data_IF_387959125246
#
_entry.id   IF_387959125246
#
_cell.length_a   1.000
_cell.length_b   1.000
_cell.length_c   1.000
_cell.angle_alpha   90.00
_cell.angle_beta   90.00
_cell.angle_gamma   90.00
#
_symmetry.space_group_name_H-M   'P 1'
#
loop_
_entity.id
_entity.type
_entity.pdbx_description
1 polymer ?
#
# COMPACT_ATOMS: atom_id res chain seq x y z
N UNK A 1 9.52 -28.18 -6.80
CA UNK A 1 9.74 -26.40 -6.99
C UNK A 1 9.74 -25.87 -5.94
N UNK A 2 10.76 -24.80 -6.46
CA UNK A 2 11.28 -23.89 -5.00
C UNK A 2 10.11 -23.30 -4.54
N UNK A 3 9.83 -23.48 -2.92
CA UNK A 3 8.91 -22.60 -2.36
C UNK A 3 9.90 -21.08 -2.42
N UNK A 4 9.23 -20.09 -3.77
CA UNK A 4 9.94 -18.79 -3.69
C UNK A 4 9.21 -17.89 -2.35
N UNK A 5 9.91 -16.98 -1.63
CA UNK A 5 9.63 -16.42 -0.35
C UNK A 5 8.60 -15.36 -1.09
N UNK A 6 7.47 -14.95 -0.28
CA UNK A 6 6.43 -14.09 -0.63
C UNK A 6 6.87 -12.87 -0.55
N UNK A 7 6.16 -12.09 -1.14
CA UNK A 7 6.67 -10.58 -1.12
C UNK A 7 5.11 -10.19 -1.13
N UNK A 8 4.96 -9.42 0.08
CA UNK A 8 3.69 -8.73 0.80
C UNK A 8 3.45 -7.36 -0.04
N UNK A 9 2.87 -7.24 -0.27
CA UNK A 9 1.91 -5.85 -0.55
C UNK A 9 0.93 -5.43 -0.07
N UNK A 10 0.68 -4.31 0.94
CA UNK A 10 -0.16 -3.53 1.70
C UNK A 10 -0.53 -2.51 1.03
N UNK A 11 -1.92 -1.87 0.99
CA UNK A 11 -2.20 -0.97 0.20
C UNK A 11 -3.76 -0.48 0.90
N UNK A 12 -4.38 0.88 0.40
CA UNK A 12 -5.42 1.24 1.11
C UNK A 12 -6.12 1.39 -0.53
N UNK A 13 -7.02 1.14 -0.45
CA UNK A 13 -8.32 1.21 -2.02
C UNK A 13 -9.08 1.69 -1.29
N UNK A 14 -9.73 2.69 -2.29
CA UNK A 14 -11.38 3.47 -2.55
C UNK A 14 -12.26 2.78 -3.55
N UNK A 15 -13.24 2.48 -3.53
CA UNK A 15 -13.99 1.94 -4.30
C UNK A 15 -14.54 2.98 -5.57
N UNK A 16 -15.44 2.59 -6.25
CA UNK A 16 -16.10 3.82 -6.91
C UNK A 16 -17.40 3.97 -6.06
N UNK A 17 -17.97 3.05 -5.01
CA UNK A 17 -19.04 2.87 -4.57
C UNK A 17 -18.41 3.40 -3.07
N UNK A 18 -17.04 4.12 -2.73
CA UNK A 18 -16.51 4.79 -1.93
C UNK A 18 -16.60 3.93 -0.57
N UNK A 19 -16.46 2.25 -0.76
CA UNK A 19 -15.94 1.56 0.26
C UNK A 19 -14.41 1.59 0.39
N UNK A 20 -14.19 1.63 1.57
CA UNK A 20 -12.68 1.71 1.68
C UNK A 20 -12.58 0.22 1.91
N UNK A 21 -11.04 -0.48 1.41
CA UNK A 21 -10.61 -1.65 1.38
C UNK A 21 -9.10 -1.46 1.60
N UNK A 22 -8.60 -2.64 3.05
CA UNK A 22 -7.14 -2.80 2.93
C UNK A 22 -6.51 -3.91 2.29
N UNK A 23 -6.28 -3.83 1.46
CA UNK A 23 -5.34 -5.36 0.56
C UNK A 23 -4.01 -5.21 1.10
N UNK A 24 -4.20 -6.52 1.36
CA UNK A 24 -2.99 -7.10 1.79
C UNK A 24 -2.72 -8.66 0.19
N UNK A 25 -2.05 -8.54 -0.49
CA UNK A 25 -1.46 -9.00 -1.65
C UNK A 25 0.11 -9.91 -2.08
N UNK A 26 -0.13 -10.93 -2.24
CA UNK A 26 1.38 -11.60 -2.31
C UNK A 26 1.90 -11.34 -4.33
N UNK A 27 2.10 -10.34 -3.78
CA UNK A 27 3.44 -9.51 -5.20
C UNK A 27 4.43 -11.12 -5.72
N UNK A 28 4.82 -12.23 -5.05
CA UNK A 28 5.84 -12.87 -5.76
C UNK A 28 5.50 -13.34 -7.04
N UNK A 29 3.96 -13.74 -7.47
CA UNK A 29 3.60 -14.22 -9.27
C UNK A 29 3.39 -13.03 -9.53
N UNK A 30 3.90 -11.77 -9.44
CA UNK A 30 3.90 -10.45 -10.79
C UNK A 30 5.02 -11.37 -11.62
N UNK A 31 4.76 -11.21 -13.11
CA UNK A 31 5.02 -11.54 -14.35
C UNK A 31 5.45 -13.14 -14.65
N UNK A 32 4.68 -13.58 -13.77
CA UNK A 32 4.21 -15.31 -13.57
C UNK A 32 3.02 -15.64 -13.83
N UNK A 33 2.08 -15.00 -13.59
CA UNK A 33 1.10 -15.15 -13.67
C UNK A 33 -0.09 -15.29 -15.48
N UNK A 34 -0.43 -15.80 -15.81
CA UNK A 34 -1.27 -16.90 -14.96
C UNK A 34 -0.49 -18.53 -14.56
N UNK A 35 -0.81 -18.93 -13.40
CA UNK A 35 -0.02 -20.43 -13.18
C UNK A 35 -0.76 -21.38 -14.15
N UNK A 36 -0.06 -22.09 -14.64
CA UNK A 36 -0.75 -23.40 -15.69
C UNK A 36 -1.72 -23.98 -15.01
N UNK A 37 -3.26 -23.73 -15.34
CA UNK A 37 -3.97 -25.01 -14.82
C UNK A 37 -4.58 -24.55 -13.49
N UNK A 38 -3.99 -23.33 -12.88
CA UNK A 38 -4.93 -22.55 -11.80
C UNK A 38 -5.85 -21.66 -12.28
N UNK A 39 -6.98 -21.94 -12.82
CA UNK A 39 -8.48 -21.40 -12.89
C UNK A 39 -9.35 -21.17 -12.28
N UNK A 40 -9.35 -21.89 -10.84
CA UNK A 40 -10.53 -21.59 -10.13
C UNK A 40 -10.12 -20.32 -8.97
N UNK A 41 -10.69 -19.70 -8.98
CA UNK A 41 -10.60 -18.19 -7.98
C UNK A 41 -11.60 -18.76 -6.67
N UNK A 42 -11.18 -19.07 -5.57
CA UNK A 42 -11.68 -19.50 -4.36
C UNK A 42 -11.89 -18.57 -3.41
N UNK A 43 -12.91 -18.51 -3.15
CA UNK A 43 -13.32 -16.80 -1.53
C UNK A 43 -13.72 -17.98 -0.14
N UNK A 44 -13.40 -17.76 0.83
CA UNK A 44 -13.60 -17.30 1.92
C UNK A 44 -14.08 -15.82 2.53
N UNK A 45 -15.30 -15.23 2.51
CA UNK A 45 -15.81 -14.48 2.89
C UNK A 45 -15.78 -14.53 4.57
N UNK A 46 -15.63 -13.30 6.01
CA UNK A 46 -16.02 -13.61 7.07
C UNK A 46 -16.68 -11.95 7.25
N UNK A 47 -17.81 -12.23 7.71
CA UNK A 47 -18.56 -11.69 8.33
C UNK A 47 -17.79 -10.86 9.77
N UNK A 48 -17.93 -9.37 9.79
CA UNK A 48 -17.00 -8.63 11.00
C UNK A 48 -18.50 -7.94 12.02
N UNK A 49 -19.30 -8.39 12.20
CA UNK A 49 -20.47 -7.86 12.92
C UNK A 49 -20.45 -8.60 14.07
N UNK A 50 -19.99 -9.62 14.51
CA UNK A 50 -19.30 -10.19 16.04
C UNK A 50 -18.83 -9.41 16.51
N UNK A 51 -17.69 -9.28 16.26
CA UNK A 51 -16.63 -8.07 16.32
C UNK A 51 -17.18 -6.84 16.28
N UNK A 52 -17.76 -5.96 15.91
CA UNK A 52 -18.29 -4.89 16.03
C UNK A 52 -19.31 -4.55 16.86
N UNK A 53 -19.60 -5.79 17.43
CA UNK A 53 -21.19 -5.96 18.48
C UNK A 53 -20.51 -6.49 19.84
N UNK A 54 -19.49 -7.23 19.82
CA UNK A 54 -19.10 -8.20 21.08
C UNK A 54 -17.86 -7.67 21.54
N UNK A 55 -17.48 -7.12 22.83
CA UNK A 55 -16.80 -6.75 22.73
C UNK A 55 -15.32 -7.53 23.28
N UNK A 56 -16.07 -8.91 23.90
CA UNK A 56 -14.70 -9.98 23.92
C UNK A 56 -14.19 -10.82 22.30
N UNK A 57 -15.72 -10.66 21.46
CA UNK A 57 -14.92 -10.87 20.10
C UNK A 57 -13.90 -9.73 19.79
N UNK A 58 -14.12 -8.35 20.06
CA UNK A 58 -13.33 -7.40 19.83
C UNK A 58 -11.89 -7.40 20.21
N UNK A 59 -11.65 -7.31 21.32
CA UNK A 59 -10.67 -7.80 22.34
C UNK A 59 -9.82 -8.78 21.95
N UNK A 60 -10.38 -9.64 21.38
CA UNK A 60 -9.48 -11.09 20.60
C UNK A 60 -9.14 -11.22 19.49
N UNK A 61 -9.93 -10.45 18.30
CA UNK A 61 -9.81 -10.46 17.49
C UNK A 61 -8.91 -10.64 16.44
N UNK A 62 -7.81 -9.69 16.78
CA UNK A 62 -6.80 -10.01 16.61
C UNK A 62 -5.81 -11.48 16.13
N UNK A 63 -6.55 -11.83 17.08
CA UNK A 63 -5.29 -13.37 17.38
C UNK A 63 -6.25 -14.45 17.37
N UNK A 64 -7.46 -13.99 16.92
CA UNK A 64 -8.34 -15.30 16.42
C UNK A 64 -8.19 -15.36 14.82
N UNK A 65 -8.55 -14.06 14.15
CA UNK A 65 -8.68 -13.86 12.66
C UNK A 65 -7.19 -14.52 12.56
N UNK A 66 -5.80 -14.27 12.71
CA UNK A 66 -4.52 -14.15 12.65
C UNK A 66 -4.47 -16.25 12.75
N UNK A 67 -5.33 -16.74 13.26
CA UNK A 67 -5.06 -18.09 13.63
C UNK A 67 -5.95 -18.89 12.93
N UNK A 68 -6.94 -17.98 12.45
CA UNK A 68 -8.03 -18.59 11.75
C UNK A 68 -7.54 -18.69 10.08
N UNK A 69 -6.79 -17.12 9.47
CA UNK A 69 -6.12 -17.17 8.23
C UNK A 69 -5.30 -18.22 8.06
N UNK A 70 -4.34 -18.35 8.93
CA UNK A 70 -2.96 -19.42 9.06
C UNK A 70 -3.60 -20.65 8.61
N UNK A 71 -4.87 -21.57 9.51
CA UNK A 71 -5.50 -22.29 9.17
C UNK A 71 -6.37 -22.89 7.76
N UNK A 72 -6.85 -22.14 7.06
CA UNK A 72 -7.81 -21.92 5.81
C UNK A 72 -6.37 -21.72 5.00
N UNK A 73 -5.22 -20.86 5.14
CA UNK A 73 -4.25 -21.17 3.79
C UNK A 73 -3.48 -22.49 4.21
N UNK A 74 -3.23 -23.18 5.09
CA UNK A 74 -2.40 -24.65 5.59
C UNK A 74 -3.62 -25.42 4.80
N UNK A 75 -5.13 -25.39 5.13
CA UNK A 75 -5.74 -26.74 4.85
C UNK A 75 -5.90 -26.73 3.24
N UNK A 76 -5.95 -25.66 2.50
CA UNK A 76 -6.88 -25.49 1.25
C UNK A 76 -4.88 -26.30 0.32
N UNK A 77 -4.22 -25.38 1.16
CA UNK A 77 -2.53 -25.31 0.70
C UNK A 77 -2.55 -27.25 0.22
N UNK A 78 -2.66 -27.63 1.28
CA UNK A 78 -2.45 -29.04 1.71
C UNK A 78 -3.41 -29.75 0.60
N UNK A 79 -4.72 -29.94 1.00
CA UNK A 79 -5.93 -30.53 0.16
C UNK A 79 -6.24 -30.26 -1.28
N UNK A 80 -5.64 -29.18 -1.65
CA UNK A 80 -6.09 -28.11 -3.38
C UNK A 80 -5.05 -27.76 -3.62
N UNK A 81 -3.62 -28.29 -3.11
CA UNK A 81 -2.46 -27.35 -3.71
C UNK A 81 -2.85 -25.46 -3.96
N UNK A 82 -3.49 -25.05 -3.03
CA UNK A 82 -4.43 -23.78 -3.27
C UNK A 82 -3.17 -22.65 -3.09
N UNK A 83 -2.87 -21.58 -4.20
CA UNK A 83 -2.11 -20.82 -4.14
C UNK A 83 -2.94 -19.51 -2.98
N UNK A 84 -2.39 -19.18 -2.10
CA UNK A 84 -2.72 -17.91 -1.18
C UNK A 84 -2.53 -16.93 -1.70
N UNK A 85 -3.16 -15.99 -2.25
CA UNK A 85 -3.01 -14.68 -2.98
C UNK A 85 -2.90 -13.54 -2.39
N UNK A 86 -3.66 -13.36 -1.34
CA UNK A 86 -4.36 -12.20 0.02
C UNK A 86 -5.52 -12.15 0.36
N UNK A 87 -5.90 -11.12 1.08
CA UNK A 87 -7.17 -10.63 1.82
C UNK A 87 -7.38 -8.96 1.34
N UNK A 88 -8.91 -9.04 1.59
CA UNK A 88 -9.46 -7.64 1.34
C UNK A 88 -9.81 -7.52 2.38
N UNK A 89 -9.90 -6.58 3.56
CA UNK A 89 -11.14 -5.98 4.78
C UNK A 89 -11.14 -4.79 4.53
N UNK A 90 -12.49 -4.97 4.85
CA UNK A 90 -13.22 -3.53 4.63
C UNK A 90 -13.76 -3.96 6.23
N UNK A 91 -14.54 -2.48 6.97
CA UNK A 91 -15.27 -2.62 7.93
C UNK A 91 -15.87 -3.45 8.04
N UNK A 92 -16.96 -4.49 6.99
CA UNK A 92 -18.07 -5.36 7.63
C UNK A 92 -17.43 -6.59 7.06
N UNK A 93 -16.25 -7.11 6.52
CA UNK A 93 -15.66 -8.30 6.28
C UNK A 93 -14.33 -8.07 5.93
N UNK A 94 -14.17 -9.68 5.86
CA UNK A 94 -12.48 -10.13 5.64
C UNK A 94 -12.46 -11.00 4.79
N UNK A 95 -11.62 -11.20 3.96
CA UNK A 95 -12.34 -11.58 2.87
C UNK A 95 -11.08 -12.37 2.59
N UNK A 96 -10.60 -13.99 1.70
CA UNK A 96 -9.44 -14.48 1.15
C UNK A 96 -9.99 -15.02 0.16
N UNK A 97 -8.74 -14.72 -0.67
CA UNK A 97 -8.46 -15.08 -1.69
C UNK A 97 -7.53 -16.66 -2.14
N UNK A 98 -7.77 -17.27 -2.92
CA UNK A 98 -6.97 -18.28 -3.59
C UNK A 98 -6.88 -18.84 -4.93
N UNK A 99 -6.05 -19.42 -5.72
CA UNK A 99 -6.11 -20.00 -6.88
C UNK A 99 -6.10 -21.33 -6.77
N UNK A 100 -6.58 -22.45 -7.26
CA UNK A 100 -6.65 -23.68 -7.38
C UNK A 100 -6.66 -24.34 -8.63
N UNK A 101 -5.98 -25.26 -9.20
CA UNK A 101 -6.66 -26.29 -9.93
C UNK A 101 -7.32 -26.84 -10.43
N UNK A 102 -8.41 -26.94 -11.42
CA UNK A 102 -9.90 -27.77 -11.43
C UNK A 102 -10.05 -29.51 -10.64
N UNK A 103 -11.15 -29.20 -9.65
CA UNK A 103 -11.10 -30.98 -9.46
C UNK A 103 -10.94 -30.69 -7.66
N UNK A 104 -10.67 -31.89 -6.88
CA UNK A 104 -10.17 -32.11 -5.67
C UNK A 104 -11.70 -32.04 -4.52
N UNK A 105 -11.74 -31.85 -3.41
CA UNK A 105 -12.33 -31.61 -2.62
C UNK A 105 -13.42 -30.35 -2.58
N UNK A 106 -14.49 -29.99 -2.47
CA UNK A 106 -15.29 -28.99 -2.41
C UNK A 106 -14.28 -27.45 -1.26
N UNK A 107 -13.86 -26.52 -1.36
CA UNK A 107 -13.16 -25.90 -0.71
C UNK A 107 -13.74 -25.55 0.81
N UNK A 108 -15.14 -25.07 0.51
CA UNK A 108 -16.44 -24.98 1.03
C UNK A 108 -16.53 -26.20 2.17
N UNK A 109 -16.17 -26.99 1.91
CA UNK A 109 -16.13 -28.43 3.19
C UNK A 109 -14.98 -28.71 3.54
N UNK A 110 -13.97 -27.89 3.42
CA UNK A 110 -12.77 -27.87 3.62
C UNK A 110 -12.91 -26.75 5.08
N UNK A 111 -13.30 -25.73 4.42
CA UNK A 111 -13.67 -24.34 5.45
C UNK A 111 -14.63 -24.66 6.63
N UNK A 112 -15.57 -25.23 6.32
CA UNK A 112 -16.56 -25.85 7.54
C UNK A 112 -15.45 -26.35 8.47
N UNK A 113 -14.80 -27.38 8.53
CA UNK A 113 -13.98 -27.21 9.32
C UNK A 113 -13.18 -26.67 10.19
N UNK A 114 -12.60 -25.99 9.49
CA UNK A 114 -12.07 -24.85 10.46
C UNK A 114 -13.03 -23.39 11.07
N UNK A 115 -14.17 -23.23 10.48
CA UNK A 115 -15.24 -22.67 10.53
C UNK A 115 -15.77 -23.03 11.96
N UNK A 116 -16.13 -24.86 12.17
CA UNK A 116 -16.92 -24.93 13.38
C UNK A 116 -16.12 -24.45 14.68
N UNK A 117 -15.09 -24.12 14.69
CA UNK A 117 -14.62 -23.47 15.92
C UNK A 117 -14.45 -21.98 16.42
N UNK A 118 -15.62 -21.13 15.06
CA UNK A 118 -15.82 -19.96 15.28
C UNK A 118 -16.89 -19.84 15.18
N UNK A 119 -18.08 -20.22 16.01
CA UNK A 119 -19.53 -20.30 15.58
C UNK A 119 -20.41 -19.12 15.68
N UNK A 120 -19.45 -17.98 15.99
CA UNK A 120 -20.43 -16.49 16.12
C UNK A 120 -19.97 -15.31 15.26
N UNK A 121 -18.90 -16.32 14.34
CA UNK A 121 -18.64 -15.63 12.82
C UNK A 121 -19.90 -16.15 11.66
N UNK A 122 -19.86 -14.90 10.67
CA UNK A 122 -21.16 -15.73 9.50
C UNK A 122 -19.97 -15.93 8.67
N UNK A 123 -20.41 -16.53 7.34
CA UNK A 123 -19.23 -16.50 6.71
C UNK A 123 -19.84 -17.25 5.25
N UNK A 124 -18.98 -17.17 4.43
CA UNK A 124 -19.60 -17.42 2.90
C UNK A 124 -18.74 -18.29 2.13
N UNK A 125 -18.36 -19.29 1.15
CA UNK A 125 -17.66 -19.59 0.66
C UNK A 125 -17.95 -19.33 -1.04
N UNK A 126 -16.92 -19.12 -1.75
CA UNK A 126 -17.51 -18.85 -3.56
C UNK A 126 -16.12 -19.52 -3.92
N UNK A 127 -17.00 -20.01 -5.27
CA UNK A 127 -15.72 -20.49 -6.30
C UNK A 127 -16.76 -19.89 -7.81
N UNK A 128 -15.30 -19.25 -8.75
CA UNK A 128 -15.06 -18.78 -10.40
C UNK A 128 -14.49 -18.94 -10.97
N UNK A 129 -14.22 -19.24 -12.08
CA UNK A 129 -13.33 -19.50 -12.89
C UNK A 129 -12.95 -17.96 -13.28
N UNK A 130 -11.52 -18.31 -13.68
CA UNK A 130 -10.32 -17.13 -13.89
C UNK A 130 -9.57 -17.57 -14.15
N UNK A 131 -9.59 -18.08 -15.28
CA UNK A 131 -8.10 -19.21 -15.91
C UNK A 131 -6.79 -17.98 -16.36
N UNK A 132 -7.08 -17.00 -16.53
CA UNK A 132 -6.40 -15.57 -16.91
C UNK A 132 -6.13 -14.74 -15.59
N UNK A 133 -6.45 -14.99 -14.68
CA UNK A 133 -6.13 -14.35 -13.45
C UNK A 133 -6.40 -12.94 -13.54
N UNK A 134 -7.61 -12.52 -13.79
CA UNK A 134 -8.49 -11.26 -13.77
C UNK A 134 -8.20 -10.58 -12.49
N UNK A 135 -8.77 -11.46 -11.60
CA UNK A 135 -9.27 -10.99 -10.20
C UNK A 135 -7.47 -10.80 -9.53
N UNK A 136 -6.71 -11.23 -9.44
CA UNK A 136 -5.13 -11.08 -9.05
C UNK A 136 -4.89 -9.79 -10.19
N UNK A 137 -4.92 -9.65 -11.12
CA UNK A 137 -4.33 -8.35 -12.12
C UNK A 137 -5.10 -7.48 -11.45
N UNK A 138 -6.24 -7.33 -11.00
CA UNK A 138 -7.40 -6.02 -10.27
C UNK A 138 -6.85 -5.88 -9.29
N UNK A 139 -6.44 -7.02 -8.31
CA UNK A 139 -6.14 -6.72 -6.93
C UNK A 139 -4.64 -6.13 -6.51
N UNK A 140 -3.35 -6.17 -7.68
CA UNK A 140 -2.53 -5.26 -7.50
C UNK A 140 -2.86 -3.40 -7.41
N UNK A 141 -1.92 -3.25 -6.51
CA UNK A 141 -1.77 -1.83 -6.26
C UNK A 141 -1.81 -1.35 -7.66
N UNK A 142 -2.54 0.01 -7.61
CA UNK A 142 -2.52 0.71 -9.35
C UNK A 142 -1.25 1.81 -9.13
N UNK A 143 -1.19 2.64 -9.89
CA UNK A 143 0.33 3.59 -9.76
C UNK A 143 0.30 4.44 -8.45
N UNK A 144 -0.99 4.82 -8.09
CA UNK A 144 -1.12 6.44 -7.10
C UNK A 144 -1.50 5.59 -5.64
N UNK A 145 -1.76 4.39 -5.88
CA UNK A 145 -1.75 3.64 -4.70
C UNK A 145 -0.67 2.94 -4.00
N UNK A 146 0.53 2.39 -5.56
CA UNK A 146 1.88 2.14 -4.65
C UNK A 146 2.64 3.66 -4.15
N UNK A 147 2.52 4.89 -4.35
CA UNK A 147 2.48 5.95 -4.20
C UNK A 147 2.19 6.33 -2.52
N UNK A 148 0.26 5.87 -2.64
CA UNK A 148 0.47 6.18 -0.86
C UNK A 148 1.00 5.19 -0.02
N UNK A 149 1.17 4.10 -0.47
CA UNK A 149 2.08 2.49 0.11
C UNK A 149 3.75 3.63 0.78
N UNK A 150 4.01 3.79 -0.27
CA UNK A 150 4.85 4.94 0.31
C UNK A 150 4.90 6.15 1.36
N UNK A 151 4.00 6.84 0.84
CA UNK A 151 3.43 7.98 1.97
C UNK A 151 3.59 7.11 3.28
N UNK A 152 2.85 6.09 3.76
CA UNK A 152 3.05 5.86 4.51
C UNK A 152 4.14 5.30 5.42
N UNK A 153 4.91 4.39 4.56
CA UNK A 153 6.06 4.16 5.14
C UNK A 153 7.11 4.98 5.34
N UNK A 154 7.01 6.34 4.53
CA UNK A 154 8.18 7.67 4.72
C UNK A 154 7.05 8.25 6.04
N UNK A 155 6.12 8.41 6.47
CA UNK A 155 5.24 9.04 7.90
C UNK A 155 5.80 8.27 8.70
N UNK A 156 5.05 6.75 8.94
CA UNK A 156 5.77 5.94 10.15
C UNK A 156 7.30 6.21 10.31
N UNK A 157 8.40 6.64 9.76
CA UNK A 157 9.69 6.70 10.13
C UNK A 157 9.92 7.95 10.74
N UNK A 158 9.11 8.98 10.11
CA UNK A 158 9.21 10.40 10.82
C UNK A 158 8.66 10.35 12.16
N UNK A 159 7.21 9.51 12.15
CA UNK A 159 6.94 9.12 13.86
C UNK A 159 7.65 8.61 14.52
N UNK A 160 8.24 7.63 13.95
CA UNK A 160 9.61 7.01 14.84
C UNK A 160 10.67 7.64 15.58
N UNK A 161 11.22 8.57 14.45
CA UNK A 161 12.09 9.71 15.09
C UNK A 161 11.32 11.02 15.78
N UNK A 162 9.88 10.85 15.82
CA UNK A 162 9.30 11.78 16.91
C UNK A 162 8.90 13.19 15.54
N UNK A 163 8.83 13.09 14.84
CA UNK A 163 8.24 14.40 14.36
C UNK A 163 6.41 14.82 14.04
N UNK A 164 5.66 15.72 14.46
CA UNK A 164 4.81 16.43 14.42
C UNK A 164 4.30 16.42 13.46
N UNK A 165 2.89 15.69 13.11
CA UNK A 165 2.33 15.48 11.88
C UNK A 165 1.42 17.06 12.09
N UNK A 166 0.85 17.45 12.69
CA UNK A 166 -0.09 18.83 12.46
C UNK A 166 0.08 20.12 12.38
N UNK A 167 1.58 20.43 12.12
CA UNK A 167 2.45 21.26 11.69
C UNK A 167 2.73 21.26 10.29
N UNK A 168 1.90 22.51 10.22
CA UNK A 168 2.02 22.93 8.71
C UNK A 168 3.84 23.37 8.33
N UNK A 169 4.07 22.90 7.13
CA UNK A 169 5.61 22.95 6.71
C UNK A 169 5.71 22.91 5.28
N UNK A 170 7.05 23.30 5.03
CA UNK A 170 7.20 23.26 3.54
C UNK A 170 7.39 21.69 2.91
N UNK A 171 6.88 21.22 2.34
CA UNK A 171 7.15 20.27 1.46
C UNK A 171 7.68 20.15 0.53
N UNK A 172 8.67 19.18 -0.22
CA UNK A 172 9.28 19.48 -1.59
C UNK A 172 8.86 18.46 -2.67
N UNK A 173 8.40 18.50 -3.93
CA UNK A 173 7.67 17.53 -4.35
C UNK A 173 8.59 17.60 -5.70
N UNK A 174 9.05 16.30 -6.25
CA UNK A 174 9.73 16.33 -7.47
C UNK A 174 8.91 15.31 -9.14
N UNK A 175 8.86 16.21 -9.54
CA UNK A 175 7.81 15.48 -11.21
C UNK A 175 9.17 15.36 -12.30
N UNK A 176 8.56 14.61 -13.02
CA UNK A 176 9.62 14.39 -14.27
C UNK A 176 8.63 14.24 -15.54
N UNK A 177 9.58 14.69 -16.93
CA UNK A 177 8.80 15.22 -17.64
C UNK A 177 9.75 14.83 -18.77
N UNK A 178 9.03 14.51 -20.13
CA UNK A 178 9.60 14.01 -21.25
C UNK A 178 10.02 15.48 -22.04
N UNK A 179 9.23 16.45 -22.36
CA UNK A 179 9.92 17.42 -22.82
C UNK A 179 9.46 18.88 -21.60
N UNK A 180 10.57 19.65 -21.89
CA UNK A 180 10.63 20.90 -21.41
C UNK A 180 9.58 21.72 -21.42
N UNK A 181 8.49 21.81 -22.53
CA UNK A 181 7.19 22.21 -22.83
C UNK A 181 6.05 21.81 -21.76
N UNK A 182 6.09 20.27 -21.57
CA UNK A 182 5.58 19.76 -20.84
C UNK A 182 5.82 20.40 -19.28
N UNK A 183 6.91 20.39 -18.73
CA UNK A 183 7.47 21.36 -17.47
C UNK A 183 6.82 22.69 -17.33
N UNK A 184 7.04 23.67 -18.42
CA UNK A 184 6.36 24.97 -18.44
C UNK A 184 4.96 25.07 -18.31
N UNK A 185 3.96 24.09 -18.77
CA UNK A 185 2.69 24.09 -18.37
C UNK A 185 2.13 23.15 -17.16
N UNK A 186 3.13 22.66 -16.65
CA UNK A 186 2.72 21.96 -15.61
C UNK A 186 2.99 22.84 -14.53
N UNK A 187 4.46 23.54 -14.98
CA UNK A 187 4.60 24.60 -13.58
C UNK A 187 3.84 25.74 -13.55
N UNK A 188 2.97 26.56 -14.79
CA UNK A 188 2.03 27.33 -14.49
C UNK A 188 0.77 26.71 -13.87
N UNK A 189 0.37 25.35 -14.23
CA UNK A 189 -0.26 24.72 -13.89
C UNK A 189 -0.07 24.50 -12.54
N UNK A 190 0.66 24.15 -11.80
CA UNK A 190 1.08 24.28 -10.30
C UNK A 190 0.99 25.71 -9.32
N UNK A 191 1.23 26.37 -9.65
CA UNK A 191 1.41 27.66 -9.58
C UNK A 191 -0.41 28.37 -9.28
N UNK A 192 -0.92 28.01 -10.08
CA UNK A 192 -2.62 27.94 -9.66
C UNK A 192 -2.93 26.89 -8.63
N UNK A 193 -2.83 25.86 -8.61
CA UNK A 193 -2.89 24.81 -7.19
C UNK A 193 -2.09 25.47 -6.16
N UNK A 194 -1.36 26.16 -6.05
CA UNK A 194 -0.87 26.89 -4.89
C UNK A 194 1.26 26.66 -4.41
N UNK A 195 1.39 25.93 -5.62
CA UNK A 195 2.73 25.26 -5.34
C UNK A 195 4.11 26.54 -5.87
N UNK A 196 4.66 26.60 -5.32
CA UNK A 196 5.84 27.25 -5.55
C UNK A 196 7.09 26.79 -6.78
N UNK A 197 7.09 26.75 -7.94
CA UNK A 197 8.66 26.07 -8.50
C UNK A 197 10.17 26.80 -7.58
N UNK A 198 10.20 25.68 -7.10
CA UNK A 198 10.98 25.66 -6.18
C UNK A 198 12.91 25.76 -7.38
N UNK A 199 12.92 24.31 -8.27
CA UNK A 199 13.52 24.24 -9.44
C UNK A 199 12.72 23.81 -10.77
N UNK A 200 13.84 23.99 -11.95
CA UNK A 200 13.48 23.27 -12.86
C UNK A 200 15.19 23.11 -13.48
N UNK A 201 15.56 21.41 -14.00
CA UNK A 201 16.62 21.46 -14.49
C UNK A 201 16.55 19.78 -15.80
N UNK A 202 17.48 19.91 -16.17
CA UNK A 202 17.55 18.46 -16.98
C UNK A 202 18.76 17.57 -17.13
N UNK A 203 18.11 16.68 -16.52
CA UNK A 203 19.21 15.55 -16.56
C UNK A 203 19.41 14.78 -17.39
N UNK A 204 20.53 14.93 -18.32
CA UNK A 204 20.91 14.59 -19.49
C UNK A 204 20.98 12.73 -19.33
N UNK A 205 21.18 12.65 -18.26
CA UNK A 205 21.30 11.02 -17.84
C UNK A 205 20.35 10.14 -18.05
N UNK A 206 19.16 10.89 -17.96
CA UNK A 206 17.90 10.07 -18.48
C UNK A 206 17.33 10.18 -20.08
N UNK A 207 17.03 9.18 -20.82
CA UNK A 207 16.40 8.86 -21.34
C UNK A 207 14.86 9.33 -21.58
N UNK A 208 14.19 8.77 -21.29
CA UNK A 208 12.53 8.82 -21.18
C UNK A 208 12.20 10.16 -20.26
N UNK A 209 12.85 10.62 -19.06
CA UNK A 209 12.02 11.91 -18.35
C UNK A 209 13.09 12.55 -17.80
N UNK A 210 14.00 13.41 -18.81
CA UNK A 210 15.05 14.44 -18.58
C UNK A 210 15.01 15.23 -17.90
N UNK A 211 13.92 15.90 -18.10
CA UNK A 211 13.37 17.29 -17.32
C UNK A 211 12.56 16.71 -16.15
N UNK A 212 13.10 17.92 -15.46
CA UNK A 212 12.81 17.54 -13.43
C UNK A 212 11.75 19.29 -13.27
N UNK A 213 10.80 18.69 -12.74
CA UNK A 213 10.56 20.27 -11.63
C UNK A 213 10.29 19.88 -10.86
N UNK A 214 10.98 20.80 -9.73
CA UNK A 214 10.78 20.67 -8.27
C UNK A 214 9.75 21.53 -7.68
N UNK A 215 8.79 21.02 -7.19
CA UNK A 215 7.68 22.14 -6.47
C UNK A 215 7.93 22.29 -5.07
N UNK A 216 6.76 23.20 -4.69
CA UNK A 216 6.72 23.30 -2.69
C UNK A 216 5.61 23.87 -2.48
N UNK A 217 5.29 23.29 -1.25
CA UNK A 217 4.11 23.48 -0.55
C UNK A 217 3.95 23.70 0.92
N UNK A 218 3.37 24.66 1.46
CA UNK A 218 3.42 24.81 3.09
C UNK A 218 2.25 24.02 3.17
N UNK A 219 1.92 22.83 3.73
CA UNK A 219 0.62 21.78 4.07
C UNK A 219 1.42 21.33 5.70
N UNK A 220 0.54 20.55 6.65
CA UNK A 220 0.82 19.65 7.38
C UNK A 220 0.77 17.84 6.47
N UNK A 221 1.77 17.17 7.22
CA UNK A 221 2.34 16.04 6.48
C UNK A 221 1.34 14.84 6.90
N UNK A 222 0.17 15.29 7.63
CA UNK A 222 -0.85 13.74 8.36
C UNK A 222 -1.28 13.09 6.72
N UNK A 223 -1.67 12.10 7.23
CA UNK A 223 -1.80 11.15 5.80
C UNK A 223 -2.46 11.39 4.75
N UNK A 224 -4.08 11.90 5.42
CA UNK A 224 -4.96 12.62 4.12
C UNK A 224 -4.55 13.72 3.75
N UNK A 225 -3.52 14.60 4.23
CA UNK A 225 -3.01 15.96 3.82
C UNK A 225 -1.95 15.29 2.23
N UNK A 226 -1.14 14.56 2.88
CA UNK A 226 -0.11 13.26 1.94
C UNK A 226 -0.63 13.14 0.79
N UNK A 227 -1.46 12.07 0.79
CA UNK A 227 -2.29 11.40 0.17
C UNK A 227 -2.99 12.53 -1.03
N UNK A 228 -3.57 13.37 -0.67
CA UNK A 228 -4.33 14.76 -1.31
C UNK A 228 -3.21 15.18 -2.16
N UNK A 229 -2.10 16.13 -1.44
CA UNK A 229 -1.25 16.62 -2.53
C UNK A 229 -0.12 15.65 -3.51
N UNK A 230 0.15 14.09 -3.07
CA UNK A 230 0.01 13.53 -4.24
C UNK A 230 -0.76 13.06 -5.21
N UNK A 231 -1.89 13.06 -4.73
CA UNK A 231 -3.39 12.47 -5.84
C UNK A 231 -3.00 13.93 -6.65
N UNK A 232 -3.01 15.43 -6.49
CA UNK A 232 -3.39 16.22 -7.41
C UNK A 232 -1.79 16.33 -7.50
N UNK A 233 -0.91 16.51 -7.82
CA UNK A 233 0.52 16.14 -8.29
C UNK A 233 0.42 14.96 -9.63
N UNK A 234 -0.27 13.87 -8.86
CA UNK A 234 0.04 12.88 -9.66
C UNK A 234 -0.73 12.72 -11.32
N UNK A 235 -2.39 13.60 -10.86
CA UNK A 235 -3.13 13.64 -11.93
C UNK A 235 -2.42 15.03 -12.74
N UNK A 236 -1.65 16.32 -11.86
CA UNK A 236 -0.77 17.11 -12.71
C UNK A 236 -0.11 16.42 -13.88
N UNK A 237 0.91 15.32 -13.33
CA UNK A 237 1.94 14.54 -14.41
C UNK A 237 1.04 13.88 -15.57
N UNK A 238 0.26 13.50 -15.23
CA UNK A 238 -0.75 13.03 -16.19
C UNK A 238 -1.12 13.40 -17.11
N UNK A 239 -1.59 14.58 -16.65
CA UNK A 239 -2.02 15.86 -18.11
C UNK A 239 -0.89 16.09 -18.97
N UNK A 240 0.21 15.62 -18.35
CA UNK A 240 1.44 16.72 -19.24
C UNK A 240 2.35 15.32 -19.30
N UNK A 241 1.49 14.01 -19.44
CA UNK A 241 2.98 12.61 -19.64
C UNK A 241 4.04 13.02 -19.27
N UNK A 242 3.77 13.14 -17.98
CA UNK A 242 4.84 13.53 -16.83
C UNK A 242 4.67 12.04 -16.05
N UNK A 243 5.59 12.10 -14.73
CA UNK A 243 5.76 11.44 -14.11
C UNK A 243 6.30 11.94 -12.67
N UNK A 244 5.00 11.51 -11.20
CA UNK A 244 5.62 11.65 -9.87
C UNK A 244 6.48 11.04 -9.02
N UNK A 245 7.27 11.06 -8.96
CA UNK A 245 8.92 10.78 -8.18
C UNK A 245 8.38 10.36 -6.99
N UNK A 246 8.23 11.80 -6.16
CA UNK A 246 7.95 11.40 -4.64
C UNK A 246 8.10 12.77 -3.95
N UNK A 247 7.89 12.86 -3.05
CA UNK A 247 8.19 14.32 -1.61
C UNK A 247 9.01 13.95 -0.31
N UNK A 248 9.49 15.10 0.15
CA UNK A 248 10.48 15.14 1.05
C UNK A 248 10.56 16.56 2.11
N UNK A 249 10.52 16.23 3.06
CA UNK A 249 10.49 17.33 3.84
C UNK A 249 11.37 17.59 5.20
N UNK A 250 11.86 18.42 5.83
CA UNK A 250 12.28 18.82 6.94
C UNK A 250 12.10 17.92 7.99
N UNK A 251 12.90 17.75 9.29
CA UNK A 251 12.26 16.80 10.44
C UNK A 251 11.86 18.14 11.60
N UNK A 252 11.02 17.68 12.10
CA UNK A 252 10.01 18.87 13.05
C UNK A 252 10.24 17.99 14.33
N UNK A 253 11.02 17.96 15.39
CA UNK A 253 11.01 17.53 16.59
C UNK A 253 10.91 18.34 17.96
N UNK A 254 10.27 17.95 19.10
CA UNK A 254 10.12 18.76 20.13
C UNK A 254 11.34 19.31 20.22
N UNK A 255 11.28 20.55 21.08
CA UNK A 255 12.47 21.01 21.47
C UNK A 255 13.40 20.69 22.41
N UNK A 256 12.55 19.68 23.54
CA UNK A 256 13.91 19.06 24.39
C UNK A 256 14.60 17.99 23.96
N UNK A 257 13.74 17.48 23.13
CA UNK A 257 14.74 16.19 22.01
C UNK A 257 16.13 16.80 21.65
N UNK A 258 15.16 17.88 20.44
CA UNK A 258 16.81 18.97 19.71
C UNK A 258 17.64 19.24 21.09
N UNK A 259 17.39 19.45 22.51
CA UNK A 259 18.47 19.60 23.61
C UNK A 259 19.07 18.39 23.81
N UNK A 260 18.61 17.30 24.10
CA UNK A 260 19.50 15.88 24.54
C UNK A 260 20.51 15.59 23.21
N UNK A 261 20.00 15.58 21.75
CA UNK A 261 20.89 15.47 20.90
C UNK A 261 21.92 16.41 20.77
N UNK A 262 21.44 17.84 21.20
CA UNK A 262 22.71 18.63 21.12
C UNK A 262 23.75 18.61 22.00
N UNK A 263 23.40 17.85 23.48
CA UNK A 263 24.24 17.77 24.31
C UNK A 263 25.20 16.56 24.14
N UNK A 264 24.76 15.72 23.16
CA UNK A 264 25.05 14.09 22.85
C UNK A 264 26.38 14.19 21.64
N UNK A 265 26.05 15.37 20.44
CA UNK A 265 26.47 14.46 19.07
C UNK A 265 26.90 15.99 18.57
N UNK A 266 28.29 16.17 17.91
CA UNK A 266 28.37 16.61 16.64
C UNK A 266 27.36 17.55 15.44
N UNK A 267 27.35 18.86 15.39
CA UNK A 267 27.15 19.07 14.09
C UNK A 267 27.89 18.57 12.94
N UNK A 268 26.23 18.16 11.87
CA UNK A 268 26.55 18.21 10.61
C UNK A 268 25.84 18.50 9.80
N UNK A 269 25.61 19.96 9.58
CA UNK A 269 25.37 20.74 8.41
C UNK A 269 25.32 19.62 6.61
N UNK A 270 24.74 19.11 6.17
CA UNK A 270 24.92 18.84 4.80
C UNK A 270 23.29 18.69 4.29
N UNK A 271 22.82 19.95 3.45
CA UNK A 271 22.02 19.88 2.58
C UNK A 271 22.20 18.76 1.60
N UNK A 272 21.45 17.47 1.69
CA UNK A 272 21.35 16.75 0.80
C UNK A 272 20.32 16.13 0.51
N UNK A 273 19.36 16.75 -0.31
CA UNK A 273 18.08 15.63 -0.61
C UNK A 273 17.99 14.32 -0.52
N UNK A 274 17.28 13.78 0.41
CA UNK A 274 17.45 12.22 0.48
C UNK A 274 15.94 12.04 -0.24
N UNK A 275 16.64 11.75 -1.44
CA UNK A 275 16.00 10.63 -2.04
C UNK A 275 15.95 9.36 -1.56
N UNK A 276 15.17 9.02 0.09
CA UNK A 276 14.50 8.03 0.26
C UNK A 276 14.23 6.70 -0.52
N UNK A 277 14.78 6.41 -1.21
CA UNK A 277 15.19 4.74 -1.61
C UNK A 277 15.12 3.82 -0.81
N UNK A 278 13.78 3.55 0.17
CA UNK A 278 14.22 2.15 0.98
C UNK A 278 13.82 1.13 0.13
N UNK A 279 14.76 0.26 -0.05
CA UNK A 279 14.50 -1.37 -0.27
C UNK A 279 14.05 -1.71 1.10
N UNK A 280 12.96 -2.85 0.61
CA UNK A 280 12.28 -3.55 1.28
C UNK A 280 12.80 -3.97 3.04
N UNK A 281 12.08 -3.22 4.04
CA UNK A 281 11.62 -3.68 5.24
C UNK A 281 10.39 -3.42 5.91
N UNK A 282 9.15 -3.69 5.52
CA UNK A 282 7.78 -3.48 6.02
C UNK A 282 7.66 -5.05 6.31
N UNK A 283 8.35 -5.29 6.69
CA UNK A 283 7.54 -6.68 7.67
C UNK A 283 7.35 -7.32 8.93
N UNK A 284 7.17 -6.29 9.53
CA UNK A 284 6.75 -6.43 11.46
C UNK A 284 5.32 -6.03 11.57
N UNK A 285 4.54 -5.33 10.48
CA UNK A 285 2.95 -5.39 10.98
C UNK A 285 2.35 -6.14 9.89
N UNK A 286 2.38 -6.39 9.04
CA UNK A 286 1.01 -7.24 8.09
C UNK A 286 1.61 -9.07 8.51
N UNK A 287 1.62 -9.30 9.66
CA UNK A 287 1.64 -10.82 10.56
C UNK A 287 0.20 -10.06 11.42
N UNK A 288 -0.34 -9.23 11.69
CA UNK A 288 -1.55 -9.04 12.49
C UNK A 288 -3.32 -9.17 11.60
#
# INVERSE_FOLDING_TARGET
MAIKSKQWDYFHRTTDQKEQMNVLIDASHSGQTPLPGFSRLLSIVINLYAIATDKEERDTAQGKLGILERRLEHIFSDSLQAVYIGRINTESRLEFYYYAKPGGTPHRQLAENVMAEYPKYRWIASEREDADWSFYEYLKPNQVEKLYSKNNVLLQSLAEKGDRFGIPREVYHWLRFASGDDVRKAADEAKRLGYTVVNSDVDANKATYPHTLILSKIHPIAVKAMNDSVRELYNLTHSFSGKYEGWGTDIRQKLWRRLTDKIGGRRLLLLAGALLLLSAAAMLFARL
#
